data_IF_556351945981
#
_entry.id   IF_556351945981
#
_cell.length_a   1.000
_cell.length_b   1.000
_cell.length_c   1.000
_cell.angle_alpha   90.00
_cell.angle_beta   90.00
_cell.angle_gamma   90.00
#
_symmetry.space_group_name_H-M   'P 1'
#
loop_
_entity.id
_entity.type
_entity.pdbx_description
1 polymer ?
#
# COMPACT_ATOMS: atom_id res chain seq x y z
N UNK A 1 -3.80 -14.48 -1.39
CA UNK A 1 -2.88 -13.42 -0.96
C UNK A 1 -3.80 -12.63 -1.03
N UNK A 2 -4.08 -11.13 -0.60
CA UNK A 2 -4.78 -9.92 -0.95
C UNK A 2 -4.33 -9.25 -2.05
N UNK A 3 -5.17 -8.34 -2.75
CA UNK A 3 -4.60 -7.71 -3.65
C UNK A 3 -5.27 -6.27 -3.57
N UNK A 4 -4.68 -5.44 -3.36
CA UNK A 4 -4.93 -3.66 -2.97
C UNK A 4 -4.89 -3.06 -4.47
N UNK A 5 -5.95 -3.12 -5.38
CA UNK A 5 -5.90 -1.99 -6.45
C UNK A 5 -5.76 -0.64 -5.64
N UNK A 6 -4.31 0.43 -6.05
CA UNK A 6 -4.41 1.22 -6.34
C UNK A 6 -4.55 2.47 -7.09
N UNK A 7 -5.39 3.25 -6.62
CA UNK A 7 -5.98 4.12 -8.14
C UNK A 7 -4.62 5.25 -7.91
N UNK A 8 -3.63 4.55 -8.77
CA UNK A 8 -2.39 5.61 -8.83
C UNK A 8 -1.56 5.39 -10.09
N UNK A 9 -0.77 6.35 -10.25
CA UNK A 9 0.37 6.31 -11.51
C UNK A 9 0.78 7.26 -11.37
N UNK A 10 2.40 7.14 -11.30
CA UNK A 10 3.55 7.64 -11.16
C UNK A 10 3.36 8.25 -9.30
N UNK A 11 3.16 7.91 -8.81
CA UNK A 11 3.00 7.88 -7.47
C UNK A 11 2.09 8.69 -6.93
N UNK A 12 1.19 9.01 -7.71
CA UNK A 12 -0.01 10.16 -7.09
C UNK A 12 -1.27 9.73 -7.32
N UNK A 13 -2.13 9.87 -6.82
CA UNK A 13 -3.76 9.45 -7.03
C UNK A 13 -3.88 10.01 -8.06
N UNK A 14 -4.78 9.51 -9.14
CA UNK A 14 -5.54 9.73 -10.40
C UNK A 14 -6.55 10.94 -10.36
N UNK A 15 -6.52 12.11 -11.54
CA UNK A 15 -7.17 13.04 -11.14
C UNK A 15 -8.97 12.26 -11.19
N UNK A 16 -8.99 11.32 -11.94
CA UNK A 16 -9.89 10.38 -12.55
C UNK A 16 -10.76 9.86 -11.73
N UNK A 17 -10.08 9.66 -10.46
CA UNK A 17 -10.24 8.49 -9.39
C UNK A 17 -11.71 8.32 -9.05
N UNK A 18 -12.39 8.68 -9.05
CA UNK A 18 -14.36 8.71 -8.79
C UNK A 18 -14.32 7.85 -10.12
N UNK A 19 -14.46 8.31 -11.05
CA UNK A 19 -14.70 7.66 -12.22
C UNK A 19 -14.07 6.52 -12.38
N UNK A 20 -12.89 6.09 -12.37
CA UNK A 20 -11.92 4.75 -12.37
C UNK A 20 -12.77 4.05 -11.67
N UNK A 21 -12.78 4.48 -10.39
CA UNK A 21 -13.77 3.81 -9.45
C UNK A 21 -14.61 2.91 -9.87
N UNK A 22 -15.73 3.96 -10.04
CA UNK A 22 -17.06 3.87 -10.79
C UNK A 22 -17.09 2.74 -11.81
N UNK A 23 -16.01 2.74 -12.96
CA UNK A 23 -15.95 1.80 -13.83
C UNK A 23 -15.65 0.58 -12.96
N UNK A 24 -14.52 0.64 -12.39
CA UNK A 24 -14.18 -0.66 -12.03
C UNK A 24 -15.08 -1.44 -10.93
N UNK A 25 -16.16 -0.76 -10.23
CA UNK A 25 -16.70 -1.37 -9.11
C UNK A 25 -17.47 -2.38 -9.16
N UNK A 26 -18.03 -3.57 -10.26
CA UNK A 26 -18.66 -3.81 -10.67
C UNK A 26 -17.88 -5.63 -10.71
N UNK A 27 -16.36 -4.98 -10.71
CA UNK A 27 -15.69 -6.27 -10.23
C UNK A 27 -15.21 -7.00 -9.41
N UNK A 28 -15.80 -6.04 -7.97
CA UNK A 28 -16.22 -6.89 -6.67
C UNK A 28 -14.91 -6.52 -5.70
N UNK A 29 -13.76 -5.67 -6.26
CA UNK A 29 -12.70 -5.82 -5.61
C UNK A 29 -12.45 -5.53 -4.05
N UNK A 30 -11.70 -6.18 -3.37
CA UNK A 30 -11.81 -6.83 -1.63
C UNK A 30 -11.16 -5.17 -1.36
N UNK A 31 -10.20 -4.87 -1.69
CA UNK A 31 -9.07 -3.94 -1.50
C UNK A 31 -8.89 -2.90 -2.42
N UNK A 32 -9.22 -1.74 -2.15
CA UNK A 32 -9.01 -0.21 -2.92
C UNK A 32 -8.24 0.85 -1.80
N UNK A 33 -7.29 1.17 -2.78
CA UNK A 33 -6.48 2.10 -2.16
C UNK A 33 -5.97 3.65 -3.14
N UNK A 34 -5.34 4.19 -2.19
CA UNK A 34 -4.70 5.73 -3.19
C UNK A 34 -4.08 6.56 -1.89
N UNK A 35 -3.27 7.55 -2.81
CA UNK A 35 -2.40 7.61 -1.82
C UNK A 35 -3.00 9.68 -1.36
N UNK A 36 -2.00 10.61 -0.51
CA UNK A 36 -2.32 11.52 -0.01
C UNK A 36 -1.94 12.67 -1.28
N UNK A 37 -1.45 12.75 -2.30
CA UNK A 37 -1.30 13.47 -3.20
C UNK A 37 -1.93 13.23 -4.55
N UNK A 38 -1.99 14.07 -5.35
CA UNK A 38 -2.57 14.39 -6.73
C UNK A 38 -3.85 15.00 -7.11
N UNK A 39 -4.94 14.82 -5.70
CA UNK A 39 -6.58 15.16 -5.51
C UNK A 39 -6.59 15.60 -4.61
N UNK A 40 -7.40 16.64 -4.41
CA UNK A 40 -7.78 17.36 -3.14
C UNK A 40 -8.25 16.46 -1.88
N UNK A 41 -8.26 17.24 -0.75
CA UNK A 41 -9.24 16.33 0.44
C UNK A 41 -10.08 16.13 0.10
N UNK A 42 -10.97 16.92 -0.30
CA UNK A 42 -12.47 16.75 -0.84
C UNK A 42 -12.89 15.50 -1.33
N UNK A 43 -11.84 15.38 -2.39
CA UNK A 43 -11.88 14.25 -3.24
C UNK A 43 -11.29 12.51 -2.59
N UNK A 44 -10.39 12.72 -1.63
CA UNK A 44 -10.47 11.46 -0.95
C UNK A 44 -11.62 11.46 -0.10
N UNK A 45 -11.92 12.18 0.53
CA UNK A 45 -13.17 12.03 1.04
C UNK A 45 -14.24 11.21 0.41
N UNK A 46 -14.63 12.03 -0.42
CA UNK A 46 -15.41 11.29 -1.65
C UNK A 46 -15.10 9.58 -1.94
N UNK A 47 -14.08 9.49 -2.17
CA UNK A 47 -13.61 8.44 -2.65
C UNK A 47 -13.17 7.43 -1.85
N UNK A 48 -13.15 7.74 -0.31
CA UNK A 48 -13.27 7.31 0.84
C UNK A 48 -14.43 6.05 1.04
N UNK A 49 -15.67 7.28 0.90
CA UNK A 49 -16.74 7.00 1.04
C UNK A 49 -17.05 5.94 0.28
N UNK A 50 -16.84 5.76 -1.22
CA UNK A 50 -17.58 5.25 -2.34
C UNK A 50 -16.73 4.01 -2.36
N UNK A 51 -15.54 3.77 -1.65
CA UNK A 51 -14.90 2.78 -1.52
C UNK A 51 -15.64 1.60 -0.54
N UNK A 52 -15.77 2.33 0.96
CA UNK A 52 -16.62 1.61 1.97
C UNK A 52 -17.89 1.22 1.45
N UNK A 53 -18.50 2.29 0.80
CA UNK A 53 -20.11 1.73 0.02
C UNK A 53 -20.15 0.49 -0.65
N UNK A 54 -19.02 0.62 -1.25
CA UNK A 54 -18.92 -1.01 -2.17
C UNK A 54 -18.56 -2.35 -1.48
N UNK A 55 -18.67 -1.91 0.38
CA UNK A 55 -17.85 -3.09 0.79
C UNK A 55 -16.48 -3.48 1.01
N UNK A 56 -15.70 -3.10 -0.13
CA UNK A 56 -14.14 -3.12 -0.13
C UNK A 56 -13.77 -2.41 1.07
N UNK A 57 -12.25 -2.82 1.69
CA UNK A 57 -11.56 -2.41 2.62
C UNK A 57 -10.93 -0.64 1.79
N UNK A 58 -11.03 0.48 2.65
CA UNK A 58 -10.13 1.35 2.05
C UNK A 58 -8.81 1.78 2.83
N UNK A 59 -7.47 1.91 1.75
CA UNK A 59 -6.10 2.67 1.77
C UNK A 59 -5.84 3.45 1.95
N UNK A 60 -5.27 3.90 2.43
CA UNK A 60 -4.20 5.25 1.86
C UNK A 60 -2.73 5.21 2.26
N UNK A 61 -1.58 5.60 1.30
CA UNK A 61 -0.74 5.64 1.12
C UNK A 61 0.14 6.65 1.30
N UNK A 62 0.71 6.73 2.48
CA UNK A 62 1.29 8.57 2.87
C UNK A 62 2.59 8.32 2.10
N UNK A 63 2.79 9.14 1.44
CA UNK A 63 4.57 9.54 0.10
C UNK A 63 4.53 10.72 0.59
N UNK A 64 3.84 11.35 1.75
CA UNK A 64 5.04 12.80 1.85
C UNK A 64 5.97 12.54 2.43
N UNK A 65 7.15 13.46 1.94
CA UNK A 65 8.63 13.45 2.24
C UNK A 65 8.99 14.42 3.22
N UNK A 66 7.98 15.30 3.93
CA UNK A 66 8.43 16.25 5.58
C UNK A 66 7.28 15.20 5.96
N UNK A 67 7.88 15.54 7.71
CA UNK A 67 7.32 15.25 8.65
C UNK A 67 5.61 15.64 8.75
N UNK A 68 5.87 17.14 8.44
CA UNK A 68 4.66 17.94 9.03
C UNK A 68 3.68 17.51 7.73
N UNK A 69 4.10 17.41 6.87
CA UNK A 69 3.25 16.88 5.24
C UNK A 69 2.53 15.25 5.67
N UNK A 70 3.59 14.52 6.30
CA UNK A 70 3.25 13.05 6.65
C UNK A 70 2.11 13.05 7.79
N UNK A 71 2.26 13.87 8.60
CA UNK A 71 1.17 13.80 9.89
C UNK A 71 0.16 14.42 9.93
N UNK A 72 -0.11 15.50 8.96
CA UNK A 72 -1.11 16.15 7.90
C UNK A 72 -1.81 15.39 7.45
N UNK A 73 -1.35 14.33 6.37
CA UNK A 73 -1.67 13.12 5.75
C UNK A 73 -2.61 12.38 6.87
N UNK A 74 -1.45 11.83 7.55
CA UNK A 74 -2.20 11.04 8.94
C UNK A 74 -3.53 11.59 9.32
N UNK A 75 -3.77 12.91 9.57
CA UNK A 75 -4.68 13.42 10.42
C UNK A 75 -5.89 13.33 9.13
N UNK A 76 -5.99 13.68 8.33
CA UNK A 76 -6.49 13.51 6.88
C UNK A 76 -7.50 12.25 6.67
N UNK A 77 -6.30 11.33 6.92
CA UNK A 77 -7.08 9.50 6.87
C UNK A 77 -7.81 9.33 8.11
N UNK A 78 -7.17 9.76 9.11
CA UNK A 78 -8.63 9.13 10.44
C UNK A 78 -9.59 10.08 10.18
N UNK A 79 -9.88 11.35 9.79
CA UNK A 79 -10.91 12.50 9.24
C UNK A 79 -11.90 11.64 8.55
N UNK A 80 -11.75 11.36 7.33
CA UNK A 80 -11.88 10.82 6.13
C UNK A 80 -12.58 9.14 6.12
N UNK A 81 -11.99 8.70 7.50
CA UNK A 81 -12.69 7.22 8.26
C UNK A 81 -11.75 6.20 7.16
N UNK A 82 -10.39 6.30 7.46
CA UNK A 82 -9.77 5.37 6.52
C UNK A 82 -9.97 3.90 7.47
N UNK A 83 -9.72 2.95 6.40
CA UNK A 83 -9.64 1.24 7.64
C UNK A 83 -8.03 1.25 7.49
N UNK A 84 -7.52 1.53 6.68
CA UNK A 84 -6.32 1.31 6.65
C UNK A 84 -4.95 2.33 5.78
N UNK A 85 -4.30 2.64 7.06
CA UNK A 85 -3.05 4.29 6.93
C UNK A 85 -1.91 3.02 6.42
N UNK A 86 -0.70 3.12 5.20
CA UNK A 86 0.03 2.50 5.05
C UNK A 86 1.17 4.08 4.82
N UNK A 87 2.53 3.55 4.87
CA UNK A 87 3.39 4.32 4.75
C UNK A 87 4.17 5.13 6.13
N UNK A 88 4.77 6.21 5.83
CA UNK A 88 5.46 7.16 6.35
C UNK A 88 6.24 6.68 7.34
N UNK A 89 6.91 6.98 8.06
CA UNK A 89 8.23 6.94 8.66
C UNK A 89 8.24 7.48 10.52
N UNK A 90 7.05 8.66 10.43
CA UNK A 90 7.46 9.16 11.98
C UNK A 90 6.43 8.43 12.69
N UNK A 91 6.83 6.76 13.27
CA UNK A 91 5.53 5.71 13.25
C UNK A 91 5.21 6.47 15.08
N UNK A 92 5.42 6.70 15.76
CA UNK A 92 5.21 7.02 17.28
C UNK A 92 4.44 7.86 17.12
N UNK A 93 4.30 9.24 16.24
CA UNK A 93 3.88 10.30 16.36
C UNK A 93 2.47 9.99 15.65
N UNK A 94 2.70 9.27 14.44
CA UNK A 94 0.98 8.89 13.42
C UNK A 94 0.10 7.48 14.60
N UNK A 95 0.98 6.69 15.19
CA UNK A 95 0.41 5.77 15.94
C UNK A 95 -0.74 6.74 17.23
N UNK A 96 -0.22 8.16 17.48
CA UNK A 96 -1.15 8.69 18.77
C UNK A 96 -2.29 8.92 18.36
N UNK A 97 -1.85 9.34 16.54
CA UNK A 97 -3.23 9.98 15.83
C UNK A 97 -4.27 8.82 15.99
N UNK A 98 -3.74 7.35 15.30
CA UNK A 98 -4.96 6.52 14.84
C UNK A 98 -4.83 5.75 15.95
N UNK A 99 -4.73 5.53 17.24
CA UNK A 99 -4.69 4.48 18.60
C UNK A 99 -6.29 4.51 18.77
N UNK A 100 -6.90 5.76 19.09
CA UNK A 100 -8.43 5.56 18.94
C UNK A 100 -9.13 6.10 17.77
N UNK A 101 -9.18 5.11 16.93
CA UNK A 101 -9.86 5.44 16.12
C UNK A 101 -9.80 3.65 15.29
N UNK A 102 -10.33 3.69 14.01
CA UNK A 102 -10.77 2.46 13.64
C UNK A 102 -9.77 2.24 12.56
N UNK A 103 -8.55 2.94 12.49
CA UNK A 103 -7.86 3.13 11.51
C UNK A 103 -6.59 2.01 11.86
N UNK A 104 -6.20 1.18 11.00
CA UNK A 104 -5.36 -0.10 11.44
C UNK A 104 -3.49 1.03 10.39
N UNK A 105 -2.55 0.57 11.22
CA UNK A 105 -1.60 1.35 10.60
C UNK A 105 -0.06 0.56 10.07
N UNK A 106 0.49 0.64 8.69
CA UNK A 106 1.50 -0.13 8.52
C UNK A 106 2.36 0.59 7.71
N UNK A 107 3.35 1.23 8.77
CA UNK A 107 4.52 2.05 8.52
C UNK A 107 5.91 1.61 7.29
N UNK A 108 5.97 2.35 6.65
CA UNK A 108 7.41 1.26 5.72
C UNK A 108 8.28 1.15 6.79
N UNK A 109 9.00 0.16 6.60
CA UNK A 109 10.38 -0.25 7.22
C UNK A 109 11.16 0.08 6.68
N UNK A 110 12.96 -0.11 6.99
CA UNK A 110 14.07 0.58 6.43
C UNK A 110 14.31 1.77 6.35
N UNK A 111 14.80 2.66 5.10
CA UNK A 111 15.08 3.51 4.74
C UNK A 111 14.73 4.08 4.08
N UNK A 112 13.30 4.47 3.53
CA UNK A 112 12.40 5.18 2.38
C UNK A 112 13.24 6.65 2.12
N UNK A 113 13.37 6.76 0.74
CA UNK A 113 13.60 8.54 0.36
C UNK A 113 13.15 8.36 -0.60
N UNK A 114 13.03 9.11 -1.76
CA UNK A 114 12.78 10.47 -1.99
C UNK A 114 11.36 10.38 -3.21
N UNK A 115 10.92 10.92 -4.02
CA UNK A 115 9.60 10.57 -4.53
C UNK A 115 10.05 10.34 -6.63
N UNK A 116 9.79 9.39 -6.33
CA UNK A 116 8.87 8.24 -6.32
C UNK A 116 10.36 7.61 -5.12
N UNK A 117 9.33 6.99 -4.21
CA UNK A 117 10.03 6.43 -2.84
C UNK A 117 10.84 5.16 -3.17
N UNK A 118 12.21 4.84 -2.95
CA UNK A 118 12.82 3.72 -2.91
C UNK A 118 13.53 3.38 -1.38
N UNK A 119 13.93 2.29 -1.27
CA UNK A 119 13.91 1.70 0.08
C UNK A 119 15.38 1.44 0.14
N UNK A 120 16.17 2.26 1.26
CA UNK A 120 16.97 1.90 1.56
C UNK A 120 16.84 0.77 2.87
N UNK A 121 18.39 0.82 3.59
CA UNK A 121 18.64 -0.47 4.87
C UNK A 121 18.85 -1.87 4.08
N UNK A 122 19.36 -2.54 5.44
CA UNK A 122 19.31 -3.87 5.48
C UNK A 122 18.41 -5.13 5.78
N UNK A 123 18.40 -6.01 5.35
CA UNK A 123 17.21 -7.60 5.69
C UNK A 123 16.97 -6.98 7.34
N UNK A 124 18.17 -6.83 7.85
CA UNK A 124 18.38 -6.93 9.59
C UNK A 124 17.57 -5.42 10.07
N UNK A 125 18.03 -4.52 9.71
CA UNK A 125 17.36 -3.59 9.95
C UNK A 125 15.54 -3.22 9.68
N UNK A 126 15.33 -3.74 8.17
CA UNK A 126 13.75 -4.08 8.05
C UNK A 126 13.13 -5.22 9.01
N UNK A 127 13.80 -6.26 9.53
CA UNK A 127 13.39 -7.22 10.73
C UNK A 127 13.35 -6.86 12.32
N UNK A 128 14.09 -5.51 12.61
CA UNK A 128 14.26 -4.71 13.68
C UNK A 128 13.43 -3.89 13.45
N UNK A 129 13.41 -3.42 12.63
CA UNK A 129 11.97 -2.15 12.40
C UNK A 129 10.30 -2.91 12.54
N UNK A 130 10.32 -3.93 12.18
CA UNK A 130 9.45 -4.48 11.91
C UNK A 130 8.90 -5.07 13.45
N UNK A 131 9.72 -5.46 14.20
CA UNK A 131 9.56 -5.96 15.70
C UNK A 131 9.35 -4.61 16.50
N UNK A 132 9.72 -3.45 16.37
CA UNK A 132 9.63 -2.36 17.13
C UNK A 132 8.50 -2.04 16.67
N UNK A 133 7.71 -1.89 15.50
CA UNK A 133 6.38 -1.31 15.36
C UNK A 133 5.26 -2.40 15.66
N UNK A 134 5.49 -3.23 15.80
CA UNK A 134 4.33 -4.52 16.15
C UNK A 134 4.41 -3.89 17.79
N UNK A 135 5.36 -3.86 18.51
CA UNK A 135 5.70 -3.32 19.76
C UNK A 135 4.45 -1.96 20.03
N UNK A 136 5.16 -1.17 19.24
CA UNK A 136 4.34 0.04 19.52
C UNK A 136 3.06 -0.53 19.39
N UNK A 137 2.12 -1.22 18.69
CA UNK A 137 0.49 -1.68 18.25
C UNK A 137 0.34 -0.98 16.43
N UNK A 138 1.03 -1.35 15.83
CA UNK A 138 1.66 -0.99 14.64
C UNK A 138 0.12 -2.59 13.98
N UNK A 139 -0.21 -2.89 12.83
CA UNK A 139 -1.05 -3.80 12.66
C UNK A 139 -0.35 -4.56 11.62
N UNK A 140 0.78 -3.81 11.20
CA UNK A 140 1.89 -4.78 10.50
C UNK A 140 2.84 -3.35 9.52
N UNK A 141 3.29 -3.82 8.31
CA UNK A 141 4.43 -2.74 8.09
C UNK A 141 3.53 -3.23 5.74
N UNK A 142 4.09 -1.53 5.46
CA UNK A 142 4.08 -1.68 4.52
C UNK A 142 5.81 -1.44 3.64
N UNK A 143 6.71 -2.51 2.89
CA UNK A 143 7.18 -2.94 2.56
C UNK A 143 7.88 -2.54 0.88
N UNK A 144 8.33 -1.56 0.70
CA UNK A 144 8.78 -1.29 -0.90
C UNK A 144 9.77 -2.08 -1.37
N UNK A 145 9.79 -3.81 -1.53
CA UNK A 145 11.08 -4.62 -1.58
C UNK A 145 11.22 -4.57 -2.84
N UNK A 146 10.26 -4.29 -3.39
CA UNK A 146 11.19 -4.15 -5.31
C UNK A 146 11.36 -2.66 -5.49
N UNK A 147 11.64 -1.77 -4.72
CA UNK A 147 12.17 -0.07 -4.57
C UNK A 147 13.33 -0.30 -4.33
N UNK A 148 13.56 -1.64 -3.39
CA UNK A 148 15.30 -1.81 -2.98
C UNK A 148 16.16 -1.35 -3.62
N UNK A 149 17.27 -0.57 -2.98
CA UNK A 149 18.69 -0.30 -3.49
C UNK A 149 19.48 -1.02 -3.06
N UNK A 150 19.63 -1.29 -2.33
CA UNK A 150 20.59 -2.02 -1.09
C UNK A 150 20.46 -3.66 -0.52
N UNK A 151 19.32 -4.15 -0.94
CA UNK A 151 19.69 -5.64 -0.83
C UNK A 151 18.23 -6.24 -1.56
N UNK A 152 18.72 -7.47 -1.66
CA UNK A 152 17.83 -8.23 -2.73
C UNK A 152 15.78 -8.06 -1.96
N UNK A 153 15.01 -7.86 -3.15
CA UNK A 153 13.78 -7.64 -2.92
C UNK A 153 13.32 -9.32 -1.55
N UNK A 154 13.19 -10.27 -2.13
CA UNK A 154 12.63 -11.62 -1.48
C UNK A 154 13.29 -11.46 -0.04
N UNK A 155 14.78 -11.06 -0.04
CA UNK A 155 15.49 -11.43 1.30
C UNK A 155 14.54 -10.49 2.34
N UNK A 156 14.52 -8.88 1.95
CA UNK A 156 13.32 -7.77 2.47
C UNK A 156 12.21 -8.69 2.95
N UNK A 157 11.67 -9.37 1.89
CA UNK A 157 10.18 -9.86 2.42
C UNK A 157 10.66 -11.07 3.35
N UNK A 158 11.41 -12.21 3.18
CA UNK A 158 11.34 -12.97 4.46
C UNK A 158 11.84 -12.09 5.95
N UNK A 159 12.62 -10.90 5.58
CA UNK A 159 12.91 -10.35 7.04
C UNK A 159 12.01 -9.70 7.58
N UNK A 160 11.26 -9.50 6.66
CA UNK A 160 9.97 -8.07 7.33
C UNK A 160 9.18 -9.93 7.86
N UNK A 161 8.86 -10.58 7.07
CA UNK A 161 8.17 -11.94 8.01
C UNK A 161 8.85 -12.35 9.17
N UNK A 162 10.21 -12.51 9.24
CA UNK A 162 10.71 -12.99 10.49
C UNK A 162 10.44 -11.74 11.87
N UNK A 163 10.30 -10.51 11.37
CA UNK A 163 9.93 -9.48 12.15
C UNK A 163 8.87 -9.53 12.57
N UNK A 164 7.96 -9.86 11.91
CA UNK A 164 6.67 -9.66 12.08
C UNK A 164 5.40 -10.98 12.49
N UNK A 165 6.44 -11.88 12.36
CA UNK A 165 5.69 -13.43 13.06
C UNK A 165 4.92 -13.54 12.43
N UNK A 166 3.78 -14.25 13.00
CA UNK A 166 2.71 -15.11 12.29
C UNK A 166 1.34 -13.59 12.35
N UNK A 167 1.31 -12.75 13.78
CA UNK A 167 0.66 -11.99 14.26
C UNK A 167 0.50 -10.28 13.31
N UNK A 168 1.23 -9.71 12.37
CA UNK A 168 2.10 -8.97 11.67
C UNK A 168 1.33 -9.13 10.09
N UNK A 169 0.64 -8.14 9.40
CA UNK A 169 0.20 -8.96 8.67
C UNK A 169 1.18 -7.88 7.12
N UNK A 170 1.69 -8.06 6.76
CA UNK A 170 2.88 -7.83 5.66
C UNK A 170 2.11 -7.53 4.18
N UNK A 171 2.30 -5.96 3.65
CA UNK A 171 2.59 -5.49 2.40
C UNK A 171 3.30 -5.17 1.82
N UNK A 172 3.38 -5.47 0.64
CA UNK A 172 4.08 -5.43 -0.12
C UNK A 172 4.15 -4.36 -1.26
N UNK A 173 4.45 -3.21 -1.41
CA UNK A 173 3.88 -2.20 -2.18
C UNK A 173 5.50 -1.59 -3.56
N UNK A 174 4.77 -1.11 -4.01
CA UNK A 174 5.48 -0.77 -5.05
C UNK A 174 6.07 -1.67 -6.25
N UNK A 175 5.89 -1.40 -7.43
CA UNK A 175 7.08 -2.24 -8.54
C UNK A 175 6.34 -3.55 -8.47
N UNK A 176 5.89 -3.52 -7.84
CA UNK A 176 4.82 -5.58 -8.80
C UNK A 176 4.29 -5.37 -9.78
N UNK A 177 4.35 -6.02 -10.68
CA UNK A 177 4.18 -5.68 -12.34
C UNK A 177 4.01 -6.58 -13.12
N UNK A 178 3.77 -8.21 -12.21
CA UNK A 178 3.97 -9.09 -12.95
C UNK A 178 4.00 -10.30 -11.85
N UNK A 179 2.84 -11.56 -12.87
CA UNK A 179 2.69 -12.62 -12.00
C UNK A 179 3.73 -13.56 -10.99
N UNK A 180 4.93 -13.32 -11.73
CA UNK A 180 5.88 -13.50 -11.24
C UNK A 180 6.57 -13.26 -9.74
N UNK A 181 6.70 -11.91 -10.22
CA UNK A 181 6.70 -11.24 -8.98
C UNK A 181 5.42 -11.34 -7.77
N UNK A 182 4.25 -11.88 -7.66
CA UNK A 182 3.56 -11.55 -6.97
C UNK A 182 3.60 -13.50 -6.31
N UNK A 183 3.79 -14.14 -7.09
CA UNK A 183 3.67 -15.73 -6.89
C UNK A 183 5.52 -15.80 -5.98
N UNK A 184 6.23 -14.66 -6.09
CA UNK A 184 7.65 -14.89 -5.18
C UNK A 184 6.90 -13.94 -3.50
N UNK A 185 6.69 -13.23 -3.84
CA UNK A 185 5.86 -12.23 -2.43
C UNK A 185 5.12 -13.42 -1.97
N UNK A 186 4.63 -14.30 -2.21
CA UNK A 186 3.19 -15.01 -1.37
C UNK A 186 4.17 -16.14 -1.11
N UNK A 187 5.20 -17.33 -2.09
CA UNK A 187 6.20 -18.11 -1.37
C UNK A 187 7.11 -17.61 -0.19
N UNK A 188 7.15 -16.21 0.11
CA UNK A 188 7.86 -15.44 0.92
C UNK A 188 7.34 -14.87 2.25
N UNK A 189 6.08 -15.33 2.08
CA UNK A 189 5.33 -15.53 3.12
C UNK A 189 4.49 -13.73 2.97
N UNK A 190 4.24 -12.71 2.37
CA UNK A 190 3.53 -11.66 2.13
C UNK A 190 2.07 -12.43 2.14
N UNK A 191 1.53 -11.04 2.84
CA UNK A 191 -0.20 -11.54 3.37
C UNK A 191 -0.68 -10.74 1.95
N UNK A 192 -0.34 -9.25 1.33
CA UNK A 192 -1.29 -8.79 0.44
C UNK A 192 -0.01 -8.13 -0.03
N UNK A 193 -0.29 -7.30 -1.88
CA UNK A 193 0.54 -6.44 -2.38
C UNK A 193 -0.27 -5.71 -2.96
N UNK A 194 0.50 -4.33 -3.94
CA UNK A 194 -0.12 -3.12 -4.24
C UNK A 194 -0.17 -3.43 -5.03
N UNK A 195 -0.83 -3.26 -6.72
CA UNK A 195 -0.77 -2.71 -8.28
C UNK A 195 -1.40 -1.48 -8.35
N UNK A 196 -0.72 -0.52 -8.84
CA UNK A 196 -1.10 0.90 -9.31
C UNK A 196 -1.28 1.26 -10.73
N UNK A 197 -0.23 1.57 -11.10
CA UNK A 197 0.86 1.87 -12.53
C UNK A 197 0.54 1.10 -13.73
N UNK A 198 1.12 -0.23 -13.40
CA UNK A 198 1.43 -1.44 -14.06
C UNK A 198 -0.51 -2.13 -14.46
N UNK A 199 -1.16 -2.13 -13.58
CA UNK A 199 -2.68 -2.04 -14.01
C UNK A 199 -3.35 -0.76 -14.81
N UNK A 200 -3.04 0.24 -14.73
CA UNK A 200 -3.17 1.55 -15.50
C UNK A 200 -2.62 1.45 -17.00
N UNK A 201 -1.36 1.23 -17.15
CA UNK A 201 -0.24 1.35 -18.18
C UNK A 201 -0.25 0.14 -19.21
N UNK A 202 -1.38 -0.56 -18.56
CA UNK A 202 -1.07 -2.30 -19.51
C UNK A 202 -0.40 -2.90 -19.56
N UNK A 203 0.91 -3.32 -18.68
CA UNK A 203 2.34 -3.40 -18.76
C UNK A 203 2.10 -4.76 -17.73
N UNK A 204 0.58 -5.09 -17.18
CA UNK A 204 0.67 -6.34 -16.34
C UNK A 204 0.51 -7.42 -17.00
N UNK A 205 -0.40 -6.92 -18.25
CA UNK A 205 -1.20 -8.25 -19.14
C UNK A 205 -0.90 -7.39 -20.36
N UNK A 206 -0.08 -7.56 -21.28
CA UNK A 206 -0.14 -6.81 -22.40
C UNK A 206 -1.08 -7.48 -23.47
N UNK A 207 -1.81 -8.30 -23.45
CA UNK A 207 -2.60 -8.77 -24.34
C UNK A 207 -4.51 -8.21 -23.88
N UNK A 208 -4.29 -7.23 -22.32
CA UNK A 208 -5.60 -7.30 -22.21
C UNK A 208 -5.57 -5.14 -21.76
N UNK A 209 -5.82 -4.57 -23.36
CA UNK A 209 -5.78 -3.07 -23.48
C UNK A 209 -6.48 -2.21 -22.27
N UNK A 210 -7.58 -3.13 -21.42
CA UNK A 210 -8.97 -2.56 -20.92
C UNK A 210 -8.07 -2.37 -19.09
N UNK A 211 -8.30 -1.72 -18.30
CA UNK A 211 -8.13 -1.75 -17.32
C UNK A 211 -8.68 -2.50 -16.36
N UNK A 212 -10.01 -3.02 -16.64
CA UNK A 212 -10.60 -4.44 -15.95
C UNK A 212 -10.20 -5.67 -15.92
N UNK A 213 -10.21 -5.93 -17.67
CA UNK A 213 -8.79 -6.71 -17.94
C UNK A 213 -7.90 -7.06 -17.28
N UNK A 214 -7.25 -6.21 -17.18
CA UNK A 214 -5.66 -6.11 -16.12
C UNK A 214 -5.89 -6.62 -14.62
N UNK A 215 -7.14 -5.68 -14.35
CA UNK A 215 -7.35 -6.24 -12.51
C UNK A 215 -8.05 -7.82 -13.09
N UNK A 216 -8.65 -8.09 -13.58
CA UNK A 216 -9.23 -9.65 -13.68
C UNK A 216 -7.75 -10.53 -13.76
N UNK A 217 -7.19 -10.25 -14.29
CA UNK A 217 -5.95 -10.98 -14.53
C UNK A 217 -4.76 -10.77 -13.42
N UNK A 218 -4.60 -9.97 -12.60
CA UNK A 218 -3.66 -9.42 -11.64
C UNK A 218 -4.85 -10.69 -10.52
N UNK A 219 -6.29 -10.44 -10.27
CA UNK A 219 -7.28 -11.03 -9.12
C UNK A 219 -6.63 -12.25 -9.69
N UNK A 220 -7.04 -13.23 -10.64
CA UNK A 220 -6.58 -14.39 -10.83
C UNK A 220 -5.27 -14.95 -10.66
N UNK A 221 -3.82 -14.05 -10.81
CA UNK A 221 -2.36 -14.06 -10.55
C UNK A 221 -2.47 -14.22 -8.95
N UNK A 222 -3.49 -13.43 -8.24
CA UNK A 222 -3.47 -13.54 -6.59
C UNK A 222 -4.01 -14.74 -5.70
N UNK A 223 -4.69 -15.63 -7.23
CA UNK A 223 -5.12 -16.67 -6.37
C UNK A 223 -4.42 -17.66 -6.08
#
# INVERSE_FOLDING_TARGET
MDFIFMLTRQDQTVTDCLEVFEEIRPLGLGHVGFKDVGVDRGTLHRLTRAIKESGATSYLEVVSTSREAALNSARTAVEIGIDRLMGGTDVAEIMKLVRQTGTAYYPFPGKPVGHPTKLGGTPQLVEEHCRSYLAMGCAGVDLLAYRATEAEPIELVKAARRGLGREGYLICAGSVDSPMRIQALKQAGCDAFTIGSAAFDGSFSVRKGRLAGQLQDIVAAAA
#
